data_IF_145473775281
#
_entry.id   IF_145473775281
#
_cell.length_a   1.000
_cell.length_b   1.000
_cell.length_c   1.000
_cell.angle_alpha   90.00
_cell.angle_beta   90.00
_cell.angle_gamma   90.00
#
_symmetry.space_group_name_H-M   'P 1'
#
loop_
_entity.id
_entity.type
_entity.pdbx_description
1 polymer ?
#
# COMPACT_ATOMS: atom_id res chain seq x y z
N UNK A 1 9.04 15.12 -9.12
CA UNK A 1 9.06 14.27 -9.18
C UNK A 1 8.16 13.44 -8.51
N UNK A 2 7.39 12.33 -8.94
CA UNK A 2 6.63 11.49 -7.56
C UNK A 2 7.56 9.95 -7.25
N UNK A 3 8.08 10.05 -6.22
CA UNK A 3 8.80 9.26 -5.16
C UNK A 3 8.27 7.81 -5.66
N UNK A 4 9.48 6.60 -5.29
CA UNK A 4 8.83 5.23 -5.64
C UNK A 4 8.08 4.89 -4.87
N UNK A 5 8.14 5.33 -3.53
CA UNK A 5 7.31 4.80 -2.58
C UNK A 5 5.46 5.95 -2.72
N UNK A 6 5.11 6.56 -3.05
CA UNK A 6 4.43 7.21 -3.87
C UNK A 6 3.43 6.34 -4.59
N UNK A 7 4.86 5.69 -5.70
CA UNK A 7 3.85 5.45 -6.89
C UNK A 7 3.39 3.87 -6.13
N UNK A 8 3.89 3.39 -5.35
CA UNK A 8 3.84 2.22 -5.11
C UNK A 8 2.21 2.36 -3.95
N UNK A 9 2.15 3.42 -3.27
CA UNK A 9 0.89 3.60 -2.51
C UNK A 9 -0.05 4.43 -3.49
N UNK A 10 -0.29 4.43 -4.38
CA UNK A 10 -1.00 5.09 -5.42
C UNK A 10 -1.50 3.54 -6.01
N UNK A 11 -0.72 3.03 -6.27
CA UNK A 11 -1.59 1.46 -6.63
C UNK A 11 -2.41 0.81 -5.54
N UNK A 12 -1.73 0.92 -4.48
CA UNK A 12 -2.31 0.25 -3.41
C UNK A 12 -3.44 0.60 -3.35
N UNK A 13 -3.68 2.58 -3.02
CA UNK A 13 -4.75 3.11 -3.37
C UNK A 13 -6.14 3.03 -3.98
N UNK A 14 -5.37 2.58 -5.07
CA UNK A 14 -6.47 2.33 -6.66
C UNK A 14 -7.05 0.81 -6.33
N UNK A 15 -6.15 0.13 -5.74
CA UNK A 15 -7.16 -1.73 -5.31
C UNK A 15 -7.80 -1.56 -4.56
N UNK A 16 -7.37 -0.24 -3.39
CA UNK A 16 -8.36 -0.91 -2.15
C UNK A 16 -9.21 -0.12 -2.18
N UNK A 17 -9.57 0.77 -3.09
CA UNK A 17 -10.78 2.27 -2.38
C UNK A 17 -11.17 2.13 -4.22
N UNK A 18 -10.88 2.55 -5.19
CA UNK A 18 -11.31 2.28 -6.51
C UNK A 18 -12.20 1.00 -7.12
N UNK A 19 -11.34 -0.27 -7.01
CA UNK A 19 -11.42 -1.09 -7.45
C UNK A 19 -12.25 -1.96 -6.47
N UNK A 20 -12.75 -1.97 -5.69
CA UNK A 20 -13.82 -2.61 -4.42
C UNK A 20 -13.90 -3.98 -4.68
N UNK A 21 -15.05 -3.66 -5.61
CA UNK A 21 -15.50 -4.97 -5.66
C UNK A 21 -14.51 -6.31 -6.63
N UNK A 22 -12.93 -5.90 -7.53
CA UNK A 22 -12.48 -6.76 -7.51
C UNK A 22 -11.27 -7.30 -6.56
N UNK A 23 -11.48 -6.19 -5.63
CA UNK A 23 -10.34 -6.39 -4.34
C UNK A 23 -10.97 -7.72 -3.50
N UNK A 24 -11.92 -7.99 -3.50
CA UNK A 24 -12.97 -8.83 -2.53
C UNK A 24 -12.48 -10.44 -3.32
N UNK A 25 -12.76 -10.45 -4.72
CA UNK A 25 -11.98 -11.66 -5.28
C UNK A 25 -10.94 -12.19 -5.23
N UNK A 26 -9.91 -10.97 -5.84
CA UNK A 26 -8.72 -11.48 -5.96
C UNK A 26 -7.48 -11.54 -5.00
N UNK A 27 -7.74 -10.78 -3.56
CA UNK A 27 -7.20 -10.42 -2.75
C UNK A 27 -7.64 -11.36 -1.69
N UNK A 28 -6.36 -11.99 -0.88
CA UNK A 28 -6.63 -12.63 0.87
C UNK A 28 -7.03 -11.71 1.73
N UNK A 29 -7.83 -12.28 2.48
CA UNK A 29 -8.01 -11.55 3.75
C UNK A 29 -7.10 -10.79 4.61
N UNK A 30 -5.60 -12.19 4.32
CA UNK A 30 -4.29 -11.15 5.18
C UNK A 30 -4.14 -10.31 4.09
N UNK A 31 -4.10 -10.15 2.62
CA UNK A 31 -2.93 -9.11 1.65
C UNK A 31 -4.07 -7.88 1.71
N UNK A 32 -5.38 -8.03 1.87
CA UNK A 32 -6.59 -6.82 2.57
C UNK A 32 -6.12 -6.12 3.71
N UNK A 33 -6.03 -6.55 4.41
CA UNK A 33 -5.62 -6.49 5.90
C UNK A 33 -4.18 -5.73 6.28
N UNK A 34 -3.53 -6.23 5.49
CA UNK A 34 -2.03 -5.68 5.42
C UNK A 34 -1.50 -4.42 4.66
N UNK A 35 -2.77 -4.47 3.79
CA UNK A 35 -2.45 -3.14 2.45
C UNK A 35 -3.11 -2.23 3.29
N UNK A 36 -4.43 -2.13 3.56
CA UNK A 36 -5.51 -1.25 4.45
C UNK A 36 -4.21 -0.44 5.64
N UNK A 37 -3.37 -1.15 6.42
CA UNK A 37 -2.59 -1.06 7.12
C UNK A 37 -1.17 -0.12 6.61
N UNK A 38 -0.83 -0.77 5.71
CA UNK A 38 0.34 -0.02 5.80
C UNK A 38 0.06 0.88 4.58
N UNK A 39 -0.93 1.38 3.82
CA UNK A 39 -1.93 3.01 3.30
C UNK A 39 -1.82 3.23 4.15
N UNK A 40 -2.26 3.07 5.19
CA UNK A 40 -2.90 3.79 6.91
C UNK A 40 -1.56 4.31 7.60
N UNK A 41 -0.68 3.96 7.36
CA UNK A 41 0.51 4.39 8.16
C UNK A 41 1.00 5.34 6.57
N UNK A 42 1.13 4.97 5.39
CA UNK A 42 1.65 5.72 4.38
C UNK A 42 1.22 7.13 4.69
N UNK A 43 -0.51 7.02 4.69
CA UNK A 43 -1.18 8.46 4.44
C UNK A 43 -0.68 9.53 5.74
N UNK A 44 -0.16 8.94 6.90
CA UNK A 44 -0.22 9.68 8.24
C UNK A 44 1.49 9.98 8.20
N UNK A 45 2.44 9.66 7.32
CA UNK A 45 3.72 9.72 7.30
C UNK A 45 4.17 10.59 5.90
N UNK A 46 3.81 10.55 5.07
CA UNK A 46 4.02 10.94 3.63
C UNK A 46 3.66 12.22 4.11
N UNK A 47 4.85 13.09 3.37
CA UNK A 47 5.36 14.16 2.88
C UNK A 47 4.88 14.95 4.61
N UNK A 48 5.23 13.99 5.68
CA UNK A 48 5.71 14.78 7.04
C UNK A 48 6.87 14.57 7.35
N UNK A 49 7.75 15.55 7.22
CA UNK A 49 9.67 15.19 6.91
C UNK A 49 10.25 14.89 8.75
N UNK A 50 8.88 15.33 9.47
CA UNK A 50 9.49 15.41 10.99
C UNK A 50 8.98 13.95 11.46
N UNK A 51 8.41 13.09 10.92
CA UNK A 51 7.64 11.70 11.16
C UNK A 51 8.87 10.81 11.25
N UNK A 52 8.96 10.14 12.57
CA UNK A 52 9.75 9.22 12.87
C UNK A 52 9.31 8.05 13.03
N UNK A 53 8.05 8.00 12.31
CA UNK A 53 7.45 6.96 12.12
C UNK A 53 7.30 6.54 10.72
N UNK A 54 7.37 5.56 9.60
CA UNK A 54 7.42 5.08 8.59
C UNK A 54 7.25 3.89 8.00
N UNK A 55 6.81 3.69 6.48
CA UNK A 55 7.18 1.84 6.70
C UNK A 55 8.27 1.56 6.54
N UNK A 56 8.71 0.46 7.00
CA UNK A 56 9.96 -0.70 7.25
C UNK A 56 9.84 -0.99 5.55
N UNK A 57 11.52 -0.98 5.21
CA UNK A 57 11.63 -1.77 4.03
C UNK A 57 11.24 -3.22 3.53
N UNK A 58 10.83 -3.94 4.56
CA UNK A 58 10.30 -5.01 4.40
C UNK A 58 8.57 -4.95 4.60
N UNK A 59 7.80 -3.76 4.82
CA UNK A 59 6.93 -3.41 4.87
C UNK A 59 6.27 -3.26 3.23
N UNK A 60 7.51 -2.25 2.99
CA UNK A 60 7.27 -2.10 1.23
C UNK A 60 7.50 -3.04 0.47
N UNK A 61 8.19 -3.97 0.30
CA UNK A 61 8.65 -5.48 -0.40
C UNK A 61 7.51 -5.74 -0.26
N UNK A 62 7.08 -6.10 1.02
CA UNK A 62 5.47 -6.90 0.97
C UNK A 62 4.02 -6.67 0.59
N UNK A 63 4.21 -4.99 0.42
CA UNK A 63 3.08 -4.59 -0.57
C UNK A 63 3.18 -4.66 -1.39
N UNK A 64 4.80 -4.36 -2.20
CA UNK A 64 5.16 -4.35 -3.81
C UNK A 64 4.67 -6.16 -4.08
N UNK A 65 5.20 -7.24 -3.38
CA UNK A 65 4.97 -8.12 -3.45
C UNK A 65 3.68 -8.57 -4.00
N UNK A 66 2.17 -8.09 -3.14
CA UNK A 66 1.23 -8.30 -3.25
C UNK A 66 0.31 -7.54 -4.83
N UNK A 67 0.81 -6.49 -4.86
CA UNK A 67 0.69 -5.75 -6.09
C UNK A 67 1.03 -6.25 -7.43
N UNK A 68 2.66 -7.16 -6.98
CA UNK A 68 2.87 -7.88 -8.39
C UNK A 68 2.32 -8.86 -8.48
N UNK A 69 1.76 -9.89 -7.76
CA UNK A 69 1.02 -10.97 -7.94
C UNK A 69 -0.11 -10.62 -9.05
N UNK A 70 -1.09 -9.58 -9.20
CA UNK A 70 -2.12 -9.56 -9.40
C UNK A 70 -2.30 -8.31 -10.30
N UNK A 71 -0.81 -7.89 -11.18
CA UNK A 71 -0.78 -6.99 -12.36
C UNK A 71 0.25 -8.17 -13.48
#
# INVERSE_FOLDING_TARGET
MMNAEDKLFKKVDRLMLHDSLKKNEVLTVWERTFLSSTYSIYRRTSGNEFSTKGLSPKQKSTAFSILKKYN
#
